data_IF_310124121345
#
_entry.id   IF_310124121345
#
_cell.length_a   1.000
_cell.length_b   1.000
_cell.length_c   1.000
_cell.angle_alpha   90.00
_cell.angle_beta   90.00
_cell.angle_gamma   90.00
#
_symmetry.space_group_name_H-M   'P 1'
#
loop_
_entity.id
_entity.type
_entity.pdbx_description
1 polymer ?
#
# COMPACT_ATOMS: atom_id res chain seq x y z
N UNK A 1 12.13 25.32 -3.90
CA UNK A 1 11.03 25.43 -4.09
C UNK A 1 11.11 25.36 -1.85
N UNK A 2 10.41 26.56 -0.96
CA UNK A 2 10.78 26.19 0.62
C UNK A 2 10.37 25.06 0.91
N UNK A 3 10.82 24.23 1.58
CA UNK A 3 11.42 22.88 2.41
C UNK A 3 9.75 22.99 3.84
N UNK A 4 9.61 22.34 3.55
CA UNK A 4 7.95 22.11 4.19
C UNK A 4 8.48 21.97 6.18
N UNK A 5 8.00 22.25 6.71
CA UNK A 5 8.59 22.06 8.49
C UNK A 5 9.01 20.49 8.89
N UNK A 6 9.09 19.63 7.99
CA UNK A 6 9.79 17.66 8.00
C UNK A 6 10.69 17.75 6.70
N UNK A 7 11.23 18.75 6.49
CA UNK A 7 12.01 18.09 5.47
C UNK A 7 11.45 18.11 3.67
N UNK A 8 10.13 18.47 3.73
CA UNK A 8 9.35 18.23 2.55
C UNK A 8 9.43 18.18 1.37
N UNK A 9 9.83 18.26 0.31
CA UNK A 9 9.42 19.30 -1.06
C UNK A 9 7.90 18.92 -1.60
N UNK A 10 7.71 20.09 -1.86
CA UNK A 10 6.37 20.46 -2.91
C UNK A 10 7.04 19.90 -4.07
N UNK A 11 6.52 19.16 -4.69
CA UNK A 11 7.06 18.43 -6.44
C UNK A 11 6.56 19.98 -7.16
N UNK A 12 5.18 20.04 -7.26
CA UNK A 12 4.77 21.12 -7.72
C UNK A 12 3.65 21.53 -7.35
N UNK A 13 3.40 22.99 -7.65
CA UNK A 13 2.14 23.85 -7.11
C UNK A 13 1.81 24.75 -8.64
N UNK A 14 0.28 24.55 -8.95
CA UNK A 14 -0.30 25.22 -9.75
C UNK A 14 -1.14 26.48 -9.09
N UNK A 15 -0.65 27.35 -10.30
CA UNK A 15 -1.16 28.87 -9.90
C UNK A 15 -2.68 29.16 -9.92
N UNK A 16 -3.70 27.90 -9.84
CA UNK A 16 -4.83 28.04 -9.60
C UNK A 16 -5.54 27.24 -9.71
N UNK A 17 -6.76 27.28 -8.80
CA UNK A 17 -7.87 25.95 -9.12
C UNK A 17 -8.95 25.96 -9.87
N UNK A 18 -8.85 27.14 -10.91
CA UNK A 18 -9.89 28.01 -12.09
C UNK A 18 -11.27 28.41 -10.93
N UNK A 19 -10.85 28.79 -9.90
CA UNK A 19 -12.34 29.40 -9.22
C UNK A 19 -11.79 30.74 -8.30
N UNK A 20 -11.25 29.76 -6.93
CA UNK A 20 -11.02 31.13 -5.58
C UNK A 20 -9.45 30.46 -5.05
N UNK A 21 -8.74 29.86 -5.02
CA UNK A 21 -7.63 29.34 -4.95
C UNK A 21 -6.44 29.94 -6.03
N UNK A 22 -5.94 30.69 -5.40
CA UNK A 22 -4.47 31.09 -6.32
C UNK A 22 -3.32 29.97 -6.05
N UNK A 23 -3.04 29.31 -5.22
CA UNK A 23 -2.44 28.58 -5.16
C UNK A 23 -3.01 26.69 -5.28
N UNK A 24 -2.33 25.82 -5.45
CA UNK A 24 -3.00 24.55 -4.95
C UNK A 24 -1.89 23.39 -5.77
N UNK A 25 -1.68 22.39 -4.33
CA UNK A 25 -0.97 21.08 -4.72
C UNK A 25 -1.80 20.30 -5.88
N UNK A 26 -1.07 20.09 -6.55
CA UNK A 26 -1.69 19.09 -7.61
C UNK A 26 -1.95 17.59 -7.36
N UNK A 27 -3.30 17.50 -7.08
CA UNK A 27 -3.67 15.75 -6.68
C UNK A 27 -3.21 14.73 -7.13
N UNK A 28 -2.73 13.66 -6.59
CA UNK A 28 -2.60 12.50 -7.13
C UNK A 28 -3.74 11.99 -7.41
N UNK A 29 -3.24 10.81 -8.77
CA UNK A 29 -4.69 10.19 -9.45
C UNK A 29 -4.76 8.69 -9.50
N UNK A 30 -4.10 8.51 -8.36
CA UNK A 30 -4.12 6.82 -8.12
C UNK A 30 -5.00 6.67 -7.17
N UNK A 31 -6.01 5.38 -7.87
CA UNK A 31 -7.08 4.55 -6.88
C UNK A 31 -8.27 6.00 -7.43
N UNK A 32 -8.28 6.46 -8.50
CA UNK A 32 -9.29 7.27 -8.33
C UNK A 32 -10.84 6.05 -8.73
N UNK A 33 -10.53 5.03 -9.40
CA UNK A 33 -11.13 4.03 -9.50
C UNK A 33 -12.51 3.69 -8.30
N UNK A 34 -11.48 3.65 -7.07
CA UNK A 34 -12.41 3.39 -5.76
C UNK A 34 -13.08 4.82 -5.18
N UNK A 35 -13.18 6.00 -5.94
CA UNK A 35 -13.70 7.29 -5.44
C UNK A 35 -15.14 7.51 -6.66
N UNK A 36 -15.20 6.77 -7.28
CA UNK A 36 -16.23 7.02 -8.67
C UNK A 36 -17.75 6.46 -7.32
N UNK A 37 -19.10 6.38 -8.07
CA UNK A 37 -20.56 6.20 -7.98
C UNK A 37 -21.16 7.56 -7.57
N UNK A 38 -20.50 8.94 -7.35
CA UNK A 38 -20.99 10.08 -6.99
C UNK A 38 -21.55 10.54 -8.34
N UNK A 39 -22.81 10.86 -8.32
CA UNK A 39 -23.42 11.37 -9.64
C UNK A 39 -24.69 12.40 -9.11
N UNK A 40 -24.50 13.57 -9.42
CA UNK A 40 -25.54 14.97 -9.11
C UNK A 40 -26.90 14.78 -10.47
N UNK A 41 -26.84 13.78 -11.26
CA UNK A 41 -27.96 13.93 -12.18
C UNK A 41 -28.16 12.83 -11.90
N UNK A 42 -28.23 12.33 -10.69
CA UNK A 42 -29.44 10.77 -9.79
C UNK A 42 -30.11 11.74 -8.64
N UNK A 43 -31.11 11.32 -8.17
CA UNK A 43 -32.11 12.13 -7.25
C UNK A 43 -31.22 10.85 -5.72
N UNK A 44 -30.64 10.05 -6.46
CA UNK A 44 -30.27 9.36 -4.82
C UNK A 44 -28.93 8.98 -5.45
N UNK A 45 -28.04 9.46 -4.91
CA UNK A 45 -26.15 9.16 -4.84
C UNK A 45 -25.58 8.88 -3.49
N UNK A 46 -26.01 7.71 -3.01
CA UNK A 46 -25.20 6.78 -1.73
C UNK A 46 -23.36 6.68 -1.96
N UNK A 47 -23.06 6.58 -2.97
CA UNK A 47 -21.91 6.53 -3.43
C UNK A 47 -20.73 7.33 -4.17
N UNK A 48 -19.10 6.76 -3.55
CA UNK A 48 -18.15 7.89 -4.11
C UNK A 48 -17.92 9.27 -4.02
N UNK A 49 -17.15 10.10 -3.97
CA UNK A 49 -17.28 11.34 -3.97
C UNK A 49 -16.71 11.98 -5.02
N UNK A 50 -17.27 13.39 -4.44
CA UNK A 50 -16.79 14.45 -5.62
C UNK A 50 -15.18 14.57 -5.70
N UNK A 51 -14.84 15.16 -7.42
CA UNK A 51 -13.95 15.68 -7.71
C UNK A 51 -13.72 17.31 -7.39
N UNK A 52 -12.51 17.57 -7.90
CA UNK A 52 -12.18 18.71 -6.85
C UNK A 52 -11.92 19.27 -5.57
N UNK A 53 -10.83 20.17 -5.50
CA UNK A 53 -10.88 20.09 -3.94
C UNK A 53 -12.05 20.62 -2.64
N UNK A 54 -13.00 21.20 -3.40
CA UNK A 54 -14.94 21.41 -2.97
C UNK A 54 -15.49 20.81 -3.48
N UNK A 55 -15.28 19.28 -4.31
CA UNK A 55 -15.99 18.11 -4.02
C UNK A 55 -17.24 18.51 -5.12
N UNK A 56 -17.24 19.90 -5.58
CA UNK A 56 -18.02 20.59 -6.49
C UNK A 56 -18.40 19.37 -7.85
N UNK A 57 -17.63 18.72 -8.51
CA UNK A 57 -17.62 18.00 -10.00
C UNK A 57 -17.48 16.45 -9.13
N UNK A 58 -19.12 15.69 -9.63
CA UNK A 58 -19.49 15.06 -9.50
C UNK A 58 -18.68 13.51 -10.24
N UNK A 59 -18.12 13.39 -11.02
CA UNK A 59 -17.88 12.46 -11.58
C UNK A 59 -16.01 12.90 -12.81
N UNK A 60 -15.72 12.00 -13.15
CA UNK A 60 -14.31 11.70 -13.74
C UNK A 60 -14.96 12.20 -15.18
N UNK A 61 -15.62 11.99 -16.20
CA UNK A 61 -16.13 12.51 -16.96
C UNK A 61 -16.56 14.00 -17.21
N UNK A 62 -17.23 14.41 -16.00
CA UNK A 62 -17.57 15.60 -15.88
C UNK A 62 -16.22 16.65 -15.62
N UNK A 63 -15.13 15.69 -14.66
CA UNK A 63 -13.73 16.79 -14.33
C UNK A 63 -12.82 16.79 -15.68
N UNK A 64 -13.00 16.07 -16.59
CA UNK A 64 -12.51 16.55 -17.66
C UNK A 64 -12.40 16.70 -18.60
N UNK A 65 -13.98 17.19 -18.87
CA UNK A 65 -14.54 18.42 -19.74
C UNK A 65 -14.49 19.67 -18.82
N UNK A 66 -14.15 19.90 -17.43
CA UNK A 66 -13.90 21.17 -16.85
C UNK A 66 -13.20 22.59 -18.43
N UNK A 67 -14.26 23.98 -18.90
CA UNK A 67 -13.20 24.18 -19.71
C UNK A 67 -11.44 24.68 -19.49
N UNK A 68 -10.76 24.63 -18.63
CA UNK A 68 -9.30 24.28 -18.90
C UNK A 68 -8.53 23.56 -19.28
N UNK A 69 -9.44 22.17 -19.37
CA UNK A 69 -9.02 21.01 -20.78
C UNK A 69 -9.61 21.03 -21.79
N UNK A 70 -8.59 20.43 -22.77
CA UNK A 70 -9.51 20.79 -24.42
C UNK A 70 -9.18 19.37 -24.25
N UNK A 71 -10.98 18.92 -24.73
CA UNK A 71 -10.96 17.58 -25.07
C UNK A 71 -12.08 17.91 -25.97
N UNK A 72 -12.06 16.80 -26.97
CA UNK A 72 -12.98 16.91 -28.45
C UNK A 72 -13.30 15.34 -28.70
N UNK A 73 -14.87 15.80 -27.73
CA UNK A 73 -15.96 14.92 -28.57
C UNK A 73 -15.97 13.95 -27.35
N UNK A 74 -17.06 12.69 -27.41
CA UNK A 74 -17.37 11.72 -26.28
C UNK A 74 -16.52 10.41 -26.29
N UNK A 75 -15.75 10.35 -27.23
CA UNK A 75 -14.64 9.26 -27.47
C UNK A 75 -13.86 9.43 -27.27
N UNK A 76 -12.88 10.81 -26.89
CA UNK A 76 -12.12 11.12 -26.12
C UNK A 76 -12.35 11.57 -24.18
N UNK A 77 -13.18 11.79 -24.15
CA UNK A 77 -13.57 12.05 -23.09
C UNK A 77 -13.92 10.34 -22.66
N UNK A 78 -14.26 9.09 -22.96
CA UNK A 78 -14.43 8.19 -22.69
C UNK A 78 -13.04 7.31 -22.92
N UNK A 79 -12.24 7.56 -23.42
CA UNK A 79 -10.83 7.14 -23.57
C UNK A 79 -9.79 7.84 -22.15
N UNK A 80 -10.12 9.36 -22.06
CA UNK A 80 -9.84 9.28 -20.77
C UNK A 80 -9.81 8.94 -19.48
N UNK A 81 -11.43 8.42 -19.37
CA UNK A 81 -11.83 8.01 -18.43
C UNK A 81 -11.20 6.53 -17.94
N UNK A 82 -11.59 5.79 -19.02
CA UNK A 82 -10.86 4.62 -19.26
C UNK A 82 -9.49 4.68 -18.59
N UNK A 83 -8.62 5.37 -19.10
CA UNK A 83 -7.46 5.84 -18.67
C UNK A 83 -6.75 5.68 -17.43
N UNK A 84 -7.83 6.55 -16.82
CA UNK A 84 -8.09 7.06 -15.77
C UNK A 84 -8.49 6.22 -14.32
N UNK A 85 -9.03 5.53 -14.95
CA UNK A 85 -9.79 4.43 -14.03
C UNK A 85 -8.55 3.35 -14.22
N UNK A 86 -7.43 3.12 -14.73
CA UNK A 86 -6.52 2.51 -15.29
C UNK A 86 -5.24 2.65 -14.05
N UNK A 87 -5.60 4.23 -13.25
CA UNK A 87 -4.47 3.97 -12.28
C UNK A 87 -4.78 3.50 -11.35
N UNK A 88 -4.40 2.22 -11.15
CA UNK A 88 -3.61 1.35 -10.47
C UNK A 88 -2.47 1.97 -9.62
N UNK A 89 -2.23 1.78 -8.51
CA UNK A 89 -1.08 1.65 -7.86
C UNK A 89 -0.29 0.48 -7.91
N UNK A 90 1.01 0.67 -8.92
CA UNK A 90 1.71 -0.08 -9.41
C UNK A 90 3.35 0.29 -9.49
N UNK A 91 4.02 -0.67 -9.64
CA UNK A 91 5.81 -0.24 -9.14
C UNK A 91 6.01 1.28 -8.99
N UNK A 92 7.09 1.29 -8.68
CA UNK A 92 7.36 3.03 -8.16
C UNK A 92 8.11 3.12 -9.59
N UNK A 93 7.50 3.58 -10.22
CA UNK A 93 8.20 4.45 -11.48
C UNK A 93 9.20 5.41 -11.12
N UNK A 94 10.58 5.35 -11.96
CA UNK A 94 11.18 6.66 -11.79
C UNK A 94 10.64 7.49 -12.66
N UNK A 95 10.41 9.03 -12.00
CA UNK A 95 9.43 10.00 -12.92
C UNK A 95 9.63 10.37 -14.00
N UNK A 96 8.56 11.48 -14.31
CA UNK A 96 8.88 11.38 -15.81
C UNK A 96 10.22 11.33 -16.68
N UNK A 97 10.32 11.44 -18.02
CA UNK A 97 11.77 10.94 -18.55
C UNK A 97 12.03 12.44 -19.40
N UNK A 98 11.31 13.27 -18.83
CA UNK A 98 11.00 15.08 -19.32
C UNK A 98 12.41 15.37 -18.70
N UNK A 99 12.80 16.20 -19.73
CA UNK A 99 14.38 16.92 -19.31
C UNK A 99 13.99 18.17 -19.41
N UNK A 100 12.49 18.62 -19.45
CA UNK A 100 12.11 20.05 -19.31
C UNK A 100 12.32 20.93 -18.48
N UNK A 101 13.36 21.62 -18.01
CA UNK A 101 13.53 22.56 -17.10
C UNK A 101 12.00 22.61 -16.25
N UNK A 102 11.35 23.19 -17.07
CA UNK A 102 9.94 23.66 -16.51
C UNK A 102 9.07 22.48 -15.78
N UNK A 103 9.19 21.27 -16.29
CA UNK A 103 8.62 19.76 -16.09
C UNK A 103 9.55 18.65 -15.70
N UNK A 104 10.22 19.20 -14.58
CA UNK A 104 11.25 18.14 -13.70
C UNK A 104 10.67 16.64 -13.79
N UNK A 105 11.69 15.95 -13.84
CA UNK A 105 11.48 14.26 -14.07
C UNK A 105 10.34 13.91 -12.53
N UNK A 106 10.25 14.99 -11.73
CA UNK A 106 9.89 14.55 -10.18
C UNK A 106 10.86 13.05 -9.86
N UNK A 107 10.72 13.50 -8.27
CA UNK A 107 11.69 11.63 -7.48
C UNK A 107 10.55 10.63 -8.30
N UNK A 108 11.27 9.71 -7.66
CA UNK A 108 10.52 8.03 -8.03
C UNK A 108 9.32 8.10 -7.16
N UNK A 109 8.44 7.53 -7.75
CA UNK A 109 7.47 7.79 -7.11
C UNK A 109 6.87 6.55 -6.20
N UNK A 110 6.86 7.10 -5.33
CA UNK A 110 6.07 5.65 -3.93
C UNK A 110 4.71 5.28 -4.19
N UNK A 111 4.93 3.78 -4.80
CA UNK A 111 3.71 3.14 -5.38
C UNK A 111 3.22 2.25 -4.56
N UNK A 112 2.02 1.94 -3.85
CA UNK A 112 1.41 1.13 -2.88
C UNK A 112 1.27 -0.04 -4.21
N UNK A 113 0.83 -1.06 -4.52
CA UNK A 113 0.43 -2.21 -4.97
C UNK A 113 -1.40 -2.09 -4.85
N UNK A 114 -2.08 -2.23 -5.85
CA UNK A 114 -3.80 -1.93 -5.35
C UNK A 114 -3.93 -3.27 -4.43
N UNK A 115 -3.22 -4.57 -4.33
CA UNK A 115 -3.32 -5.29 -3.52
C UNK A 115 -3.12 -5.54 -2.37
N UNK A 116 -2.34 -4.35 -2.08
CA UNK A 116 -2.47 -3.95 -0.15
C UNK A 116 -3.41 -3.72 0.22
N UNK A 117 -3.34 -4.34 1.73
CA UNK A 117 -4.43 -4.44 2.56
C UNK A 117 -4.98 -5.63 2.48
N UNK A 118 -4.99 -6.93 1.25
CA UNK A 118 -5.36 -7.90 1.03
C UNK A 118 -5.11 -9.02 1.77
N UNK A 119 -6.30 -9.53 2.52
CA UNK A 119 -6.07 -10.19 3.91
C UNK A 119 -6.57 -11.81 3.45
N UNK A 120 -6.21 -12.68 3.36
CA UNK A 120 -6.57 -14.10 3.64
C UNK A 120 -6.36 -14.77 4.87
N UNK A 121 -7.21 -15.18 6.02
CA UNK A 121 -7.05 -15.64 7.42
C UNK A 121 -7.30 -17.90 6.92
N UNK A 122 -7.10 -18.01 7.71
CA UNK A 122 -6.86 -19.53 7.27
C UNK A 122 -6.93 -19.92 8.58
N UNK A 123 -7.71 -20.90 9.01
CA UNK A 123 -8.59 -21.88 9.74
C UNK A 123 -7.95 -22.98 10.25
N UNK A 124 -7.65 -23.68 8.95
CA UNK A 124 -6.72 -25.24 9.24
C UNK A 124 -6.37 -25.01 7.42
N UNK A 125 -5.69 -26.18 6.80
CA UNK A 125 -5.18 -26.11 5.70
C UNK A 125 -6.13 -25.64 4.43
N UNK A 126 -5.59 -24.74 3.93
CA UNK A 126 -5.93 -23.63 2.48
C UNK A 126 -7.19 -24.69 1.51
N UNK A 127 -8.04 -24.51 1.71
CA UNK A 127 -8.82 -24.92 0.10
C UNK A 127 -8.15 -24.49 -1.21
N UNK A 128 -8.73 -25.00 -2.39
CA UNK A 128 -8.18 -24.61 -3.41
C UNK A 128 -8.06 -22.98 -3.92
N UNK A 129 -8.99 -22.36 -3.35
CA UNK A 129 -9.05 -21.31 -3.57
C UNK A 129 -8.62 -20.20 -3.29
N UNK A 130 -8.37 -20.23 -1.59
CA UNK A 130 -7.53 -19.67 -0.53
C UNK A 130 -6.27 -20.28 -0.77
N UNK A 131 -5.67 -21.66 -1.72
CA UNK A 131 -4.33 -21.79 -1.44
C UNK A 131 -3.85 -20.75 -3.04
N UNK A 132 -5.03 -20.46 -4.29
CA UNK A 132 -4.89 -19.75 -5.31
C UNK A 132 -4.10 -18.31 -4.83
N UNK A 133 -5.64 -17.97 -3.57
CA UNK A 133 -4.92 -16.59 -3.58
C UNK A 133 -3.80 -16.03 -2.40
N UNK A 134 -3.35 -17.28 -1.75
CA UNK A 134 -1.74 -16.77 -1.19
C UNK A 134 -0.89 -17.24 -2.18
N UNK A 135 -0.90 -17.97 -3.19
CA UNK A 135 0.10 -17.93 -4.32
C UNK A 135 0.08 -16.24 -5.44
N UNK A 136 -1.30 -15.61 -5.48
CA UNK A 136 -1.11 -14.55 -5.92
C UNK A 136 -0.42 -13.60 -5.43
N UNK A 137 -0.75 -13.93 -3.61
CA UNK A 137 -0.10 -12.98 -2.65
C UNK A 137 1.52 -13.13 -3.49
N UNK A 138 2.06 -14.34 -2.87
CA UNK A 138 3.45 -14.67 -2.84
C UNK A 138 3.84 -14.17 -3.75
N UNK A 139 3.65 -14.49 -5.62
CA UNK A 139 4.24 -13.87 -6.82
C UNK A 139 4.32 -12.20 -6.41
N UNK A 140 3.27 -11.88 -6.40
CA UNK A 140 3.34 -9.91 -6.40
C UNK A 140 4.74 -10.19 -5.35
N UNK A 141 5.25 -10.64 -4.17
CA UNK A 141 6.00 -10.23 -3.24
C UNK A 141 7.16 -10.79 -3.93
N UNK A 142 7.98 -12.18 -4.77
CA UNK A 142 8.57 -12.59 -5.63
C UNK A 142 8.99 -11.46 -6.22
N UNK A 143 7.96 -10.78 -6.65
CA UNK A 143 8.12 -10.14 -8.17
C UNK A 143 8.70 -8.28 -7.71
N UNK A 144 8.62 -8.32 -6.40
CA UNK A 144 9.65 -7.25 -5.39
C UNK A 144 8.39 -5.96 -5.09
N UNK A 145 6.97 -6.05 -5.63
CA UNK A 145 6.02 -6.13 -5.63
C UNK A 145 5.46 -5.14 -4.72
N UNK A 146 5.32 -5.80 -3.94
CA UNK A 146 4.06 -5.83 -2.18
C UNK A 146 5.54 -6.79 -1.21
N UNK A 147 5.28 -6.44 0.17
CA UNK A 147 5.42 -7.25 1.27
C UNK A 147 4.52 -8.39 1.43
N UNK A 148 4.51 -9.61 2.15
CA UNK A 148 3.54 -10.08 2.65
C UNK A 148 3.85 -10.29 4.35
N UNK A 149 2.98 -10.17 5.34
CA UNK A 149 3.37 -10.60 6.33
C UNK A 149 2.19 -11.52 7.16
N UNK A 150 2.43 -12.65 8.11
CA UNK A 150 1.65 -13.28 8.83
C UNK A 150 1.56 -12.83 9.92
N UNK A 151 0.15 -12.69 10.30
CA UNK A 151 0.08 -12.85 11.96
C UNK A 151 -1.32 -13.96 12.05
N UNK A 152 -0.59 -14.68 13.80
CA UNK A 152 -1.25 -15.59 13.99
C UNK A 152 -0.67 -16.32 15.71
N UNK A 153 -1.49 -17.74 15.50
CA UNK A 153 -0.74 -18.47 16.91
C UNK A 153 -0.31 -19.52 16.66
N UNK A 154 1.09 -19.60 17.63
CA UNK A 154 2.12 -20.76 17.84
C UNK A 154 2.38 -21.43 19.00
N UNK A 155 1.90 -22.68 19.50
CA UNK A 155 2.02 -22.55 20.54
C UNK A 155 1.80 -22.07 21.95
N UNK A 156 0.03 -21.65 21.35
CA UNK A 156 -0.41 -20.60 22.59
C UNK A 156 -0.12 -19.16 22.58
N UNK A 157 0.92 -18.99 21.96
CA UNK A 157 1.72 -17.40 21.68
C UNK A 157 1.44 -16.84 20.37
N UNK A 158 0.92 -15.49 20.35
CA UNK A 158 0.93 -14.87 19.51
C UNK A 158 2.14 -14.34 18.91
N UNK A 159 2.27 -14.70 17.54
CA UNK A 159 3.39 -15.36 16.68
C UNK A 159 3.40 -14.08 15.41
N UNK A 160 4.79 -13.55 14.98
CA UNK A 160 4.72 -12.84 13.78
C UNK A 160 5.48 -13.69 12.47
N UNK A 161 4.99 -13.48 10.93
CA UNK A 161 5.99 -13.65 10.48
C UNK A 161 6.18 -12.76 9.11
N UNK A 162 7.67 -12.51 8.41
CA UNK A 162 6.81 -11.68 7.10
C UNK A 162 7.87 -12.87 6.07
N UNK A 163 7.14 -12.71 4.91
CA UNK A 163 7.81 -13.64 3.47
C UNK A 163 9.23 -12.94 3.12
N UNK A 164 9.58 -13.74 3.03
CA UNK A 164 11.62 -13.63 2.22
C UNK A 164 11.37 -13.43 0.35
N UNK A 165 11.51 -14.89 0.24
CA UNK A 165 11.51 -15.26 -0.90
C UNK A 165 11.39 -16.58 -1.46
N UNK A 166 10.35 -17.53 -2.27
CA UNK A 166 10.28 -18.58 -2.31
C UNK A 166 10.40 -19.52 -1.53
N UNK A 167 8.95 -19.22 -0.95
CA UNK A 167 8.11 -19.95 -0.18
C UNK A 167 8.94 -19.88 1.15
N UNK A 168 9.70 -18.94 1.37
CA UNK A 168 10.40 -19.17 2.90
C UNK A 168 9.92 -17.78 3.71
N UNK A 169 9.53 -17.92 5.18
CA UNK A 169 8.98 -16.34 5.99
C UNK A 169 9.99 -16.73 7.00
N UNK A 170 10.46 -15.48 7.59
CA UNK A 170 10.96 -15.15 8.80
C UNK A 170 10.60 -15.39 10.15
N UNK A 171 10.40 -15.68 11.16
CA UNK A 171 9.82 -15.77 12.11
C UNK A 171 10.60 -14.14 13.08
N UNK A 172 9.21 -14.00 13.72
CA UNK A 172 9.13 -13.37 15.20
C UNK A 172 10.65 -13.45 15.71
N UNK A 173 11.33 -14.66 15.07
CA UNK A 173 12.61 -14.85 16.08
C UNK A 173 13.74 -15.10 15.14
N UNK A 174 14.75 -14.40 15.04
CA UNK A 174 15.74 -14.25 14.02
C UNK A 174 16.19 -16.06 13.63
N UNK A 175 16.53 -16.86 14.70
CA UNK A 175 16.84 -18.09 14.60
C UNK A 175 16.08 -19.09 14.34
N UNK A 176 14.57 -19.05 13.83
CA UNK A 176 13.57 -19.26 13.36
C UNK A 176 13.37 -18.74 11.89
N UNK A 177 12.81 -19.70 10.52
CA UNK A 177 12.70 -19.68 9.92
C UNK A 177 11.61 -21.26 9.18
N UNK A 178 10.46 -20.39 8.62
CA UNK A 178 9.55 -21.44 7.90
C UNK A 178 9.30 -21.45 6.63
N UNK A 179 9.21 -22.81 6.19
CA UNK A 179 8.76 -22.74 4.65
C UNK A 179 7.11 -22.59 4.94
N UNK A 180 6.61 -22.65 3.60
CA UNK A 180 5.34 -22.39 2.95
C UNK A 180 4.39 -23.16 4.10
N UNK A 181 5.04 -24.64 3.52
CA UNK A 181 4.09 -26.05 3.82
C UNK A 181 4.08 -25.93 5.91
N UNK A 182 5.32 -25.91 6.25
CA UNK A 182 5.33 -26.31 7.74
C UNK A 182 4.70 -24.95 8.48
N UNK A 183 4.78 -23.30 7.62
CA UNK A 183 3.86 -22.40 8.54
C UNK A 183 1.98 -22.77 8.30
N UNK A 184 2.18 -23.01 6.83
CA UNK A 184 0.40 -23.57 6.79
C UNK A 184 -0.04 -24.53 7.78
N UNK A 185 0.68 -25.62 8.19
CA UNK A 185 0.56 -26.64 8.48
C UNK A 185 -0.05 -26.13 10.70
N UNK A 186 0.54 -24.73 10.70
CA UNK A 186 0.12 -24.37 12.29
C UNK A 186 -1.46 -23.75 11.94
N UNK A 187 -2.10 -23.31 10.67
CA UNK A 187 -3.58 -23.06 11.28
C UNK A 187 -4.43 -24.10 11.62
N UNK A 188 -5.19 -23.47 12.23
CA UNK A 188 -6.19 -24.52 12.99
C UNK A 188 -6.73 -23.57 13.95
N UNK A 189 -8.08 -23.93 14.13
CA UNK A 189 -9.09 -23.27 15.05
C UNK A 189 -7.95 -22.89 16.31
N UNK A 190 -8.30 -21.50 17.11
CA UNK A 190 -7.55 -21.12 17.65
C UNK A 190 -6.18 -20.48 17.34
N UNK A 191 -5.21 -21.04 16.21
CA UNK A 191 -4.64 -21.03 16.30
C UNK A 191 -4.16 -20.07 14.08
N UNK A 192 -5.45 -19.69 13.79
CA UNK A 192 -5.55 -18.63 12.77
C UNK A 192 -4.48 -18.07 12.14
N UNK A 193 -3.94 -18.54 11.16
CA UNK A 193 -2.98 -17.52 10.33
C UNK A 193 -3.82 -16.41 9.50
N UNK A 194 -3.13 -15.34 9.52
CA UNK A 194 -3.78 -13.93 8.94
C UNK A 194 -2.62 -13.58 8.21
N UNK A 195 -2.84 -14.09 7.02
CA UNK A 195 -1.75 -13.32 5.49
C UNK A 195 -2.39 -11.94 5.66
N UNK A 196 -1.64 -10.92 5.29
CA UNK A 196 -1.82 -9.74 4.90
C UNK A 196 -0.56 -9.01 4.03
N UNK A 197 -1.28 -8.48 2.93
CA UNK A 197 -0.30 -8.32 1.61
C UNK A 197 -0.03 -6.65 2.27
N UNK A 198 1.43 -5.95 2.49
CA UNK A 198 1.46 -4.70 3.08
C UNK A 198 2.57 -3.87 1.95
N UNK A 199 2.52 -2.51 2.25
CA UNK A 199 3.39 -2.29 1.05
C UNK A 199 5.06 -2.48 1.53
N UNK A 200 5.59 -2.95 0.10
CA UNK A 200 6.98 -2.94 0.18
C UNK A 200 7.98 -1.65 0.98
N UNK A 201 8.81 -2.63 1.67
CA UNK A 201 9.80 -2.25 2.49
C UNK A 201 9.57 -1.95 4.33
N UNK A 202 7.80 -1.80 4.18
CA UNK A 202 7.08 -2.26 5.37
C UNK A 202 6.93 -3.31 6.24
N UNK A 203 7.47 -4.38 5.33
CA UNK A 203 6.86 -5.90 6.10
C UNK A 203 7.57 -6.36 7.39
N UNK A 204 8.60 -5.78 7.47
CA UNK A 204 9.80 -6.23 8.51
C UNK A 204 8.89 -5.19 9.70
N UNK A 205 8.50 -4.22 9.74
CA UNK A 205 7.92 -3.38 10.55
C UNK A 205 6.67 -4.22 11.19
N UNK A 206 5.61 -4.48 10.02
CA UNK A 206 4.42 -4.76 10.70
C UNK A 206 4.44 -6.48 10.73
N UNK A 207 5.49 -7.26 10.17
CA UNK A 207 5.83 -8.84 10.51
C UNK A 207 6.31 -9.18 11.73
N UNK A 208 7.42 -8.72 12.13
CA UNK A 208 8.36 -8.88 12.73
C UNK A 208 9.57 -8.06 13.81
N UNK A 209 9.44 -7.00 13.25
CA UNK A 209 10.27 -5.89 14.09
C UNK A 209 9.45 -4.32 14.42
N UNK A 210 8.73 -4.62 15.64
CA UNK A 210 7.47 -3.23 15.57
C UNK A 210 8.17 -2.22 15.17
N UNK A 211 9.27 -1.67 15.80
CA UNK A 211 9.71 -0.51 16.50
C UNK A 211 10.57 0.14 14.94
N UNK A 212 11.43 -1.13 13.97
CA UNK A 212 12.12 -1.12 12.97
C UNK A 212 14.12 -1.12 14.14
N UNK A 213 14.16 -1.05 15.18
CA UNK A 213 15.04 -1.37 16.04
C UNK A 213 16.33 -2.31 15.34
N UNK A 214 16.03 -3.12 14.73
CA UNK A 214 16.53 -4.38 14.03
C UNK A 214 16.52 -5.77 14.89
N UNK A 215 16.22 -6.08 15.89
CA UNK A 215 15.95 -7.12 17.10
C UNK A 215 14.45 -7.62 16.65
N UNK A 216 13.88 -8.64 16.74
CA UNK A 216 12.50 -9.34 16.56
C UNK A 216 11.99 -9.46 17.70
N UNK A 217 10.31 -9.51 17.17
CA UNK A 217 9.43 -8.74 18.90
C UNK A 217 9.49 -10.07 19.73
N UNK A 218 9.74 -11.50 18.96
CA UNK A 218 9.80 -12.55 20.21
C UNK A 218 10.63 -12.53 20.56
N UNK A 219 12.39 -12.61 20.40
CA UNK A 219 13.64 -12.37 20.72
C UNK A 219 13.60 -11.37 21.88
N UNK A 220 12.84 -10.24 22.09
CA UNK A 220 13.16 -9.02 22.61
C UNK A 220 12.18 -9.44 23.88
N UNK A 221 10.93 -9.89 23.55
CA UNK A 221 9.91 -10.60 24.61
C UNK A 221 10.55 -11.80 25.85
N UNK A 222 11.56 -12.63 24.54
CA UNK A 222 12.12 -13.65 24.98
C UNK A 222 13.62 -13.17 26.11
N UNK A 223 14.21 -11.72 25.84
CA UNK A 223 14.94 -11.36 26.74
C UNK A 223 14.37 -10.63 27.74
N UNK A 224 12.86 -9.99 27.71
CA UNK A 224 12.13 -9.16 28.40
C UNK A 224 11.91 -7.90 28.37
N UNK A 225 12.17 -7.45 26.94
CA UNK A 225 12.02 -6.00 26.20
C UNK A 225 11.05 -5.84 25.94
N UNK A 226 10.49 -4.57 25.61
CA UNK A 226 9.04 -3.99 25.26
C UNK A 226 9.18 -3.72 23.77
N UNK A 227 8.63 -4.97 22.55
CA UNK A 227 8.84 -4.93 21.01
C UNK A 227 8.35 -3.50 20.91
N UNK A 228 7.70 -2.73 21.69
CA UNK A 228 7.28 -1.51 20.77
C UNK A 228 7.88 -0.07 21.06
N UNK A 229 9.49 -0.43 21.90
CA UNK A 229 10.17 0.81 22.31
C UNK A 229 11.93 0.71 21.93
N UNK A 230 12.15 0.77 21.59
CA UNK A 230 13.52 1.04 20.83
C UNK A 230 14.69 1.08 22.05
N UNK A 231 14.00 1.19 23.60
CA UNK A 231 15.27 1.39 23.96
C UNK A 231 15.09 -0.41 24.90
N UNK A 232 15.91 -1.18 24.49
CA UNK A 232 15.95 -2.31 25.07
C UNK A 232 17.08 -2.49 25.83
N UNK A 233 17.23 -3.16 26.77
CA UNK A 233 18.07 -3.93 28.21
C UNK A 233 19.39 -4.13 27.27
N UNK A 234 20.43 -3.25 27.38
CA UNK A 234 21.69 -3.31 26.81
C UNK A 234 22.46 -4.63 26.87
N UNK A 235 21.73 -5.70 25.72
CA UNK A 235 22.65 -6.93 25.27
C UNK A 235 23.00 -7.12 23.61
N UNK A 236 23.92 -7.35 23.53
CA UNK A 236 24.93 -7.24 22.15
C UNK A 236 24.21 -8.12 21.21
N UNK A 237 23.61 -7.48 20.62
CA UNK A 237 23.07 -7.63 18.60
C UNK A 237 23.43 -9.41 18.28
N UNK A 238 22.85 -10.61 18.22
CA UNK A 238 23.65 -11.63 17.96
C UNK A 238 23.69 -11.31 16.95
N UNK A 239 25.36 -11.78 15.94
CA UNK A 239 25.43 -11.18 14.18
C UNK A 239 24.86 -12.51 13.48
#
# INVERSE_FOLDING_TARGET
>A
FPVGPRGERHLALVSGDGLTNVTIKVPQLRNLYERTGFNLTQLESTAGFGFLHDGSVDSIERFVNEPIFTVTGEQMTADLVAFMLAFGGTSASQGSPNAFVQEPPGPTALATHAAVGEQLTLAGPPDVAADARLDAMLVLADADQVGVVVKGRSGGLARGWVYLAGGLFQSDRLAETHARAALLALAGPGSELSFTVVPRVSERRIGVDRDSDGWYDRDELDAGSNPASADHVRGRKPR
#
